data_IF_920971654070
#
_entry.id   IF_920971654070
#
_cell.length_a   1.000
_cell.length_b   1.000
_cell.length_c   1.000
_cell.angle_alpha   90.00
_cell.angle_beta   90.00
_cell.angle_gamma   90.00
#
_symmetry.space_group_name_H-M   'P 1'
#
loop_
_entity.id
_entity.type
_entity.pdbx_description
1 polymer ?
#
# COMPACT_ATOMS: atom_id res chain seq x y z
N UNK A 1 -36.69 -19.75 -14.27
CA UNK A 1 -37.01 -18.58 -14.10
C UNK A 1 -35.75 -17.74 -14.45
N UNK A 2 -35.61 -17.05 -15.04
CA UNK A 2 -34.58 -15.78 -14.96
C UNK A 2 -34.63 -14.29 -13.99
N UNK A 3 -34.00 -14.85 -12.94
CA UNK A 3 -33.95 -13.99 -12.08
C UNK A 3 -33.31 -12.04 -12.31
N UNK A 4 -34.39 -11.07 -12.42
CA UNK A 4 -33.84 -10.08 -13.25
C UNK A 4 -32.51 -9.45 -12.37
N UNK A 5 -31.66 -9.58 -13.19
CA UNK A 5 -30.01 -9.12 -12.85
C UNK A 5 -30.56 -7.29 -12.22
N UNK A 6 -30.37 -6.77 -11.28
CA UNK A 6 -30.30 -5.81 -10.77
C UNK A 6 -28.76 -4.97 -11.41
N UNK A 7 -29.18 -4.15 -12.33
CA UNK A 7 -27.63 -3.53 -13.20
C UNK A 7 -27.91 -1.97 -12.50
N UNK A 8 -28.38 -1.92 -11.11
CA UNK A 8 -28.27 -0.15 -10.29
C UNK A 8 -28.81 0.51 -11.54
N UNK A 9 -28.84 1.96 -10.93
CA UNK A 9 -28.87 3.12 -11.63
C UNK A 9 -27.93 3.42 -13.20
N UNK A 10 -28.41 3.91 -13.88
CA UNK A 10 -27.88 4.18 -15.06
C UNK A 10 -26.73 5.43 -14.67
N UNK A 11 -25.63 5.23 -14.46
CA UNK A 11 -24.52 6.24 -13.94
C UNK A 11 -24.24 6.88 -15.67
N UNK A 12 -24.01 8.67 -15.49
CA UNK A 12 -23.44 9.13 -16.52
C UNK A 12 -22.21 9.48 -16.68
N UNK A 13 -22.13 9.89 -18.00
CA UNK A 13 -21.12 10.40 -18.58
C UNK A 13 -20.42 12.15 -17.68
N UNK A 14 -19.28 12.14 -17.41
CA UNK A 14 -19.31 13.43 -17.25
C UNK A 14 -18.19 13.89 -17.67
N UNK A 15 -17.85 15.16 -18.66
CA UNK A 15 -16.66 15.81 -19.21
C UNK A 15 -15.74 16.30 -18.79
N UNK A 16 -14.70 16.12 -17.72
CA UNK A 16 -14.06 16.64 -17.95
C UNK A 16 -12.50 17.18 -18.35
N UNK A 17 -11.62 18.04 -18.13
CA UNK A 17 -10.10 18.39 -18.66
C UNK A 17 -9.26 18.06 -17.84
N UNK A 18 -8.05 16.93 -18.00
CA UNK A 18 -6.77 16.75 -17.26
C UNK A 18 -5.79 17.34 -17.83
N UNK A 19 -5.04 18.07 -17.85
CA UNK A 19 -3.87 18.44 -18.19
C UNK A 19 -4.11 18.62 -19.92
N UNK A 20 -5.12 19.60 -19.89
CA UNK A 20 -5.78 20.05 -21.31
C UNK A 20 -6.50 18.65 -22.27
N UNK A 21 -6.29 17.86 -21.77
CA UNK A 21 -6.94 16.37 -22.53
C UNK A 21 -8.40 16.56 -22.47
N UNK A 22 -9.92 16.83 -23.18
CA UNK A 22 -10.60 16.52 -22.65
C UNK A 22 -11.10 14.67 -22.58
N UNK A 23 -11.78 14.52 -21.64
CA UNK A 23 -11.90 12.98 -21.37
C UNK A 23 -13.53 12.95 -20.50
N UNK A 24 -14.17 11.69 -21.11
CA UNK A 24 -15.87 11.40 -20.40
C UNK A 24 -15.23 9.99 -19.35
N UNK A 25 -15.88 11.04 -18.16
CA UNK A 25 -15.58 9.52 -17.10
C UNK A 25 -16.67 9.60 -16.52
N UNK A 26 -16.76 8.18 -15.84
CA UNK A 26 -18.49 7.39 -15.46
C UNK A 26 -18.92 8.57 -13.96
N UNK A 27 -19.76 8.86 -13.65
CA UNK A 27 -20.27 9.44 -12.25
C UNK A 27 -19.59 8.57 -11.26
N UNK A 28 -19.35 9.50 -10.43
CA UNK A 28 -18.56 8.49 -9.36
C UNK A 28 -16.69 8.21 -9.17
N UNK A 29 -16.49 8.37 -10.17
CA UNK A 29 -15.37 7.65 -10.29
C UNK A 29 -14.51 9.28 -9.67
N UNK A 30 -12.93 8.60 -8.59
CA UNK A 30 -12.01 9.70 -8.50
C UNK A 30 -10.98 10.21 -9.55
N UNK A 31 -10.43 11.77 -8.87
CA UNK A 31 -10.22 12.19 -10.13
C UNK A 31 -8.95 11.33 -10.56
N UNK A 32 -8.30 10.12 -9.00
CA UNK A 32 -7.36 9.20 -9.78
C UNK A 32 -7.53 8.45 -10.66
N UNK A 33 -8.81 7.93 -10.67
CA UNK A 33 -9.23 7.07 -11.78
C UNK A 33 -9.11 7.61 -13.18
N UNK A 34 -9.51 8.75 -13.02
CA UNK A 34 -9.81 9.46 -14.04
C UNK A 34 -8.11 9.91 -14.91
N UNK A 35 -6.82 10.02 -13.90
CA UNK A 35 -5.95 10.16 -14.36
C UNK A 35 -5.13 8.42 -14.35
N UNK A 36 -5.73 7.63 -14.12
CA UNK A 36 -5.03 5.73 -14.32
C UNK A 36 -6.08 6.05 -16.10
N UNK A 37 -6.99 6.09 -16.51
CA UNK A 37 -7.24 5.87 -17.76
C UNK A 37 -6.51 6.96 -18.59
N UNK A 38 -6.22 7.74 -18.66
CA UNK A 38 -5.26 8.51 -19.44
C UNK A 38 -3.70 8.15 -19.29
N UNK A 39 -3.70 7.08 -18.53
CA UNK A 39 -2.15 6.71 -18.00
C UNK A 39 -1.12 7.73 -17.37
N UNK A 40 -1.63 8.89 -16.81
CA UNK A 40 -0.85 9.56 -16.05
C UNK A 40 -0.61 9.22 -15.22
N UNK A 41 0.80 8.84 -14.38
CA UNK A 41 1.26 8.45 -13.17
C UNK A 41 1.15 9.33 -12.13
N UNK A 42 0.19 9.95 -11.51
CA UNK A 42 0.05 10.27 -10.50
C UNK A 42 0.27 9.46 -9.02
N UNK A 43 1.46 10.18 -8.62
CA UNK A 43 1.85 9.19 -7.00
C UNK A 43 0.56 8.53 -6.24
N UNK A 44 0.56 7.98 -5.21
CA UNK A 44 0.11 7.40 -4.27
C UNK A 44 0.98 6.61 -3.51
N UNK A 45 0.84 6.73 -1.98
CA UNK A 45 1.74 5.89 -0.95
C UNK A 45 0.32 5.71 0.06
N UNK A 46 -0.53 5.96 0.52
CA UNK A 46 -1.62 5.55 1.02
C UNK A 46 -2.69 5.11 0.17
N UNK A 47 -3.01 5.15 -0.93
CA UNK A 47 -4.12 4.68 -1.51
C UNK A 47 -3.66 3.28 -2.09
N UNK A 48 -4.63 2.43 -2.33
CA UNK A 48 -4.64 1.14 -3.08
C UNK A 48 -6.13 0.41 -3.55
N UNK A 49 -5.78 -0.04 -4.40
CA UNK A 49 -7.62 -0.03 -5.12
C UNK A 49 -8.04 -0.84 -4.57
N UNK A 50 -8.12 -2.17 -3.49
CA UNK A 50 -8.54 -2.78 -2.98
C UNK A 50 -9.05 -2.15 -1.34
N UNK A 51 -8.71 -1.09 -0.88
CA UNK A 51 -8.68 -0.65 0.43
C UNK A 51 -9.44 0.54 0.37
N UNK A 52 -10.11 1.15 1.48
CA UNK A 52 -10.47 2.34 1.24
C UNK A 52 -9.26 3.52 1.50
N UNK A 53 -9.93 4.85 0.55
CA UNK A 53 -8.79 5.74 0.53
C UNK A 53 -8.58 6.80 2.13
N UNK A 54 -7.44 6.66 2.50
CA UNK A 54 -7.37 6.98 3.52
C UNK A 54 -7.14 8.59 3.78
N UNK A 55 -6.56 9.42 2.76
CA UNK A 55 -5.88 10.50 2.00
C UNK A 55 -4.46 11.53 3.12
N UNK A 56 -4.22 10.21 3.62
CA UNK A 56 -3.17 10.80 4.90
C UNK A 56 -2.00 11.28 4.17
N UNK A 57 -1.04 10.42 2.94
CA UNK A 57 0.06 11.15 2.79
C UNK A 57 0.29 11.91 1.27
N UNK A 58 -1.06 12.52 1.21
CA UNK A 58 -1.03 13.79 0.62
C UNK A 58 -0.07 13.98 -0.72
N UNK A 59 0.87 12.90 -1.24
CA UNK A 59 1.53 12.58 -2.60
C UNK A 59 0.84 12.98 -3.54
N UNK A 60 -1.08 12.36 -3.86
CA UNK A 60 -1.83 11.89 -4.89
C UNK A 60 -2.18 13.53 -5.23
N UNK A 61 -2.21 14.56 -4.62
CA UNK A 61 -2.67 16.12 -4.76
C UNK A 61 -2.23 16.48 -6.36
N UNK A 62 -3.51 17.36 -6.66
CA UNK A 62 -3.77 17.49 -7.93
C UNK A 62 -4.39 19.28 -7.57
N UNK A 63 -4.08 20.12 -8.92
CA UNK A 63 -4.96 21.34 -9.02
C UNK A 63 -6.33 21.19 -9.86
N UNK A 64 -7.14 21.96 -9.28
CA UNK A 64 -8.04 22.19 -9.71
C UNK A 64 -8.67 23.84 -10.10
N UNK A 65 -8.54 24.14 -11.27
CA UNK A 65 -9.31 25.56 -11.89
C UNK A 65 -10.94 25.74 -10.47
N UNK A 66 -10.44 26.77 -9.93
CA UNK A 66 -11.33 27.80 -9.15
C UNK A 66 -11.05 26.96 -7.88
N UNK A 67 -10.67 25.78 -7.24
CA UNK A 67 -10.43 25.42 -6.29
C UNK A 67 -9.34 26.60 -5.42
N UNK A 68 -9.11 26.76 -4.61
CA UNK A 68 -8.39 27.42 -3.83
C UNK A 68 -6.92 26.54 -2.60
N UNK A 69 -7.29 24.79 -2.84
CA UNK A 69 -6.20 24.27 -2.26
C UNK A 69 -6.40 23.43 -3.00
N UNK A 70 -4.95 22.44 -3.07
CA UNK A 70 -4.73 21.08 -3.87
C UNK A 70 -5.85 20.05 -2.99
N UNK A 71 -6.31 19.53 -3.92
CA UNK A 71 -7.19 17.87 -3.78
C UNK A 71 -6.77 17.04 -3.94
N UNK A 72 -6.92 15.65 -2.85
CA UNK A 72 -6.37 15.01 -2.70
C UNK A 72 -7.08 13.75 -4.39
N UNK A 73 -6.61 13.69 -4.94
CA UNK A 73 -6.72 12.68 -6.44
C UNK A 73 -7.73 11.46 -5.89
N UNK A 74 -7.51 10.65 -4.97
CA UNK A 74 -7.86 9.83 -4.65
C UNK A 74 -8.86 9.13 -3.69
N UNK A 75 -9.53 10.41 -3.58
CA UNK A 75 -10.61 10.40 -3.39
C UNK A 75 -12.07 11.68 -3.47
N UNK A 76 -10.99 12.79 -4.52
CA UNK A 76 -12.22 13.73 -4.46
C UNK A 76 -12.74 13.21 -6.21
N UNK A 77 -14.12 12.95 -5.86
CA UNK A 77 -15.24 12.57 -6.82
C UNK A 77 -15.20 13.59 -8.13
N UNK A 78 -15.20 13.28 -9.45
CA UNK A 78 -14.92 14.04 -10.42
C UNK A 78 -16.50 14.72 -11.04
N UNK A 79 -16.78 15.57 -10.93
CA UNK A 79 -17.71 16.90 -11.50
C UNK A 79 -17.58 17.14 -13.03
N UNK A 80 -19.04 17.54 -13.80
CA UNK A 80 -18.82 17.97 -14.57
C UNK A 80 -18.14 19.43 -14.70
N UNK A 81 -17.73 19.48 -16.07
CA UNK A 81 -16.78 20.90 -16.36
C UNK A 81 -15.17 20.58 -15.53
N UNK A 82 -15.16 20.01 -14.98
CA UNK A 82 -13.71 20.16 -14.11
C UNK A 82 -12.52 20.53 -14.91
N UNK A 83 -11.64 21.16 -14.39
CA UNK A 83 -10.31 21.16 -15.48
C UNK A 83 -9.46 21.08 -14.24
N UNK A 84 -8.47 19.80 -14.04
CA UNK A 84 -7.61 19.17 -13.25
C UNK A 84 -6.02 19.49 -14.37
N UNK A 85 -5.16 20.01 -13.30
CA UNK A 85 -3.79 20.12 -13.45
C UNK A 85 -3.04 18.95 -12.73
N UNK A 86 -2.23 18.00 -12.49
CA UNK A 86 -1.42 17.17 -12.09
C UNK A 86 -0.48 17.18 -12.19
N UNK A 87 0.28 18.43 -12.74
CA UNK A 87 1.83 18.87 -12.72
C UNK A 87 2.26 20.04 -13.23
N UNK A 88 1.06 20.80 -12.37
CA UNK A 88 1.41 22.68 -12.20
C UNK A 88 2.59 22.71 -11.38
N UNK A 89 2.78 24.08 -11.15
CA UNK A 89 4.00 24.24 -10.17
C UNK A 89 3.78 24.04 -8.94
N UNK A 90 2.46 24.43 -8.70
CA UNK A 90 1.89 24.02 -7.02
C UNK A 90 1.92 22.65 -6.55
N UNK A 91 1.56 21.69 -7.84
CA UNK A 91 1.26 20.25 -7.55
C UNK A 91 2.71 19.84 -7.57
N UNK A 92 3.72 20.26 -7.95
CA UNK A 92 5.41 19.43 -8.25
C UNK A 92 6.21 20.55 -6.67
N UNK A 93 5.72 21.31 -6.43
CA UNK A 93 6.12 22.37 -5.10
C UNK A 93 5.80 21.24 -3.50
N UNK A 94 4.46 20.80 -4.17
CA UNK A 94 3.72 19.99 -2.80
C UNK A 94 4.31 18.62 -3.06
N UNK A 95 4.27 18.10 -3.74
CA UNK A 95 4.48 16.76 -4.78
C UNK A 95 5.95 16.34 -3.46
N UNK A 96 7.04 17.33 -3.53
CA UNK A 96 8.54 17.65 -3.31
C UNK A 96 8.74 18.00 -1.91
N UNK A 97 7.95 18.36 -1.43
CA UNK A 97 7.53 19.04 -0.09
C UNK A 97 7.12 17.92 0.70
N UNK A 98 6.56 17.11 0.49
CA UNK A 98 5.46 15.81 1.19
C UNK A 98 6.72 14.49 1.19
N UNK A 99 7.49 14.26 -0.58
CA UNK A 99 8.07 13.54 -0.34
C UNK A 99 9.28 13.81 0.61
N UNK A 100 10.08 14.93 0.58
CA UNK A 100 11.14 14.95 1.45
C UNK A 100 10.84 15.40 3.01
N UNK A 101 9.68 15.31 3.64
CA UNK A 101 8.50 15.02 4.56
C UNK A 101 9.09 14.00 5.15
N UNK A 102 8.16 13.10 4.37
CA UNK A 102 8.47 11.82 4.93
C UNK A 102 9.96 11.06 4.59
N UNK A 103 10.50 10.97 3.61
CA UNK A 103 11.81 10.72 3.73
C UNK A 103 12.88 11.32 4.79
N UNK A 104 12.74 12.22 5.18
CA UNK A 104 13.58 13.15 6.54
C UNK A 104 13.11 12.23 7.62
N UNK A 105 11.52 11.60 8.28
CA UNK A 105 11.57 11.25 9.20
C UNK A 105 11.63 9.59 9.40
N UNK A 106 11.72 8.99 8.30
CA UNK A 106 11.71 7.53 7.77
C UNK A 106 12.57 6.77 7.04
N UNK A 107 13.10 5.83 7.35
CA UNK A 107 14.03 5.17 6.00
C UNK A 107 12.78 4.31 5.01
N UNK A 108 13.15 5.06 3.89
CA UNK A 108 12.48 4.91 2.67
C UNK A 108 13.07 3.98 1.88
N UNK A 109 14.51 3.50 2.05
CA UNK A 109 14.93 2.67 1.41
C UNK A 109 14.20 1.34 0.55
N UNK A 110 13.42 0.59 1.26
CA UNK A 110 12.69 -0.35 0.71
C UNK A 110 11.11 -0.54 0.24
N UNK A 111 11.26 1.29 -0.17
CA UNK A 111 9.81 1.70 -0.73
C UNK A 111 9.95 1.01 -2.80
N UNK A 112 9.12 0.85 -3.34
CA UNK A 112 9.25 0.05 -4.23
C UNK A 112 9.39 1.33 -5.11
N UNK A 113 10.58 0.75 -6.51
CA UNK A 113 11.44 1.42 -7.47
C UNK A 113 10.48 2.83 -7.84
N UNK A 114 9.16 3.05 -7.80
CA UNK A 114 8.36 4.37 -8.70
C UNK A 114 8.74 5.46 -6.96
N UNK A 115 8.75 5.40 -6.41
CA UNK A 115 9.25 5.93 -5.24
C UNK A 115 10.01 6.56 -5.24
N UNK A 116 10.92 6.46 -5.57
CA UNK A 116 12.55 6.51 -5.77
C UNK A 116 12.35 7.71 -7.02
N UNK A 117 11.98 6.65 -8.12
CA UNK A 117 11.35 7.51 -9.86
C UNK A 117 10.57 8.92 -8.88
N UNK A 118 9.51 9.07 -8.49
CA UNK A 118 8.95 10.16 -8.32
C UNK A 118 9.94 10.90 -7.42
N UNK A 119 10.66 10.47 -6.71
CA UNK A 119 11.17 11.74 -5.45
C UNK A 119 12.59 12.37 -6.97
N UNK A 120 12.93 11.66 -7.56
CA UNK A 120 13.86 12.23 -8.95
C UNK A 120 12.83 13.39 -9.77
N UNK A 121 11.46 12.60 -9.83
CA UNK A 121 10.84 13.52 -11.28
C UNK A 121 10.66 15.05 -10.34
N UNK A 122 10.21 15.13 -9.16
CA UNK A 122 10.23 15.88 -8.42
C UNK A 122 11.44 16.86 -7.48
N UNK A 123 12.52 16.30 -7.53
CA UNK A 123 13.75 16.56 -7.17
C UNK A 123 13.51 17.07 -5.61
N UNK A 124 13.05 16.18 -5.00
CA UNK A 124 12.48 16.10 -3.76
C UNK A 124 14.53 14.98 -3.02
N UNK A 125 14.82 15.76 -1.96
CA UNK A 125 16.13 15.93 -1.42
C UNK A 125 15.60 14.84 -0.05
N UNK A 126 15.85 13.84 -0.15
CA UNK A 126 15.71 13.24 1.55
C UNK A 126 16.41 14.20 2.68
N UNK A 127 17.92 14.62 2.93
CA UNK A 127 18.74 15.67 3.63
C UNK A 127 18.11 16.61 3.65
N UNK A 128 17.18 16.87 2.71
CA UNK A 128 16.50 18.82 3.14
C UNK A 128 16.72 19.12 4.11
N UNK A 129 15.99 18.73 5.37
CA UNK A 129 15.94 18.72 6.67
C UNK A 129 16.79 18.99 8.11
N UNK A 130 18.21 18.27 7.46
CA UNK A 130 19.18 17.70 7.82
C UNK A 130 19.39 16.87 9.49
N UNK A 131 19.53 16.71 10.39
CA UNK A 131 20.00 15.76 10.92
C UNK A 131 19.40 15.54 12.35
N UNK A 132 18.39 17.06 12.36
CA UNK A 132 18.28 17.25 13.56
C UNK A 132 16.42 16.90 13.27
N UNK A 133 15.94 16.85 12.02
CA UNK A 133 14.51 16.74 11.82
C UNK A 133 13.64 15.23 12.59
N UNK A 134 12.80 15.59 13.63
CA UNK A 134 12.51 14.25 14.04
C UNK A 134 11.73 13.45 13.24
N UNK A 135 12.67 11.66 14.31
CA UNK A 135 11.83 10.36 13.54
C UNK A 135 10.78 9.83 14.16
N UNK A 136 10.46 8.70 13.54
CA UNK A 136 9.54 7.91 14.48
C UNK A 136 10.00 6.51 14.62
N UNK A 137 11.14 6.90 14.33
CA UNK A 137 12.09 5.46 14.92
C UNK A 137 11.88 5.06 16.84
N UNK A 138 11.91 3.77 16.25
CA UNK A 138 11.58 2.76 17.28
C UNK A 138 12.28 1.35 17.48
N UNK A 139 12.37 0.26 18.13
CA UNK A 139 12.96 -0.57 18.78
C UNK A 139 12.53 -1.56 17.26
N UNK A 140 12.94 -2.54 16.52
CA UNK A 140 12.18 -3.35 16.11
C UNK A 140 11.58 -4.32 16.56
N UNK A 141 10.23 -4.67 16.13
CA UNK A 141 9.34 -5.81 16.79
C UNK A 141 9.18 -6.92 16.13
N UNK A 142 9.57 -7.88 16.77
CA UNK A 142 9.80 -9.20 16.51
C UNK A 142 9.00 -10.38 17.18
N UNK A 143 7.94 -10.24 17.23
CA UNK A 143 6.40 -10.79 18.15
C UNK A 143 6.26 -12.36 17.80
N UNK A 144 6.86 -12.84 16.36
CA UNK A 144 6.88 -14.27 16.36
C UNK A 144 7.72 -14.62 15.10
N UNK A 145 7.61 -15.93 14.41
CA UNK A 145 8.32 -16.39 13.16
C UNK A 145 7.84 -16.27 12.00
N UNK A 146 6.25 -15.40 11.70
CA UNK A 146 5.57 -14.90 10.58
C UNK A 146 6.15 -13.62 9.73
N UNK A 147 6.72 -12.28 11.25
CA UNK A 147 6.68 -11.40 10.48
C UNK A 147 7.45 -10.26 11.55
N UNK A 148 7.79 -9.55 11.02
CA UNK A 148 8.51 -8.50 11.79
C UNK A 148 7.47 -6.97 11.42
N UNK A 149 7.96 -6.10 12.50
CA UNK A 149 7.84 -4.79 12.53
C UNK A 149 8.43 -3.67 12.74
N UNK A 150 8.90 -2.93 11.46
CA UNK A 150 10.03 -1.89 11.85
C UNK A 150 9.21 -0.51 11.46
N UNK A 151 8.76 0.05 12.49
CA UNK A 151 8.42 1.51 12.78
C UNK A 151 9.22 2.56 12.14
N UNK A 152 10.33 2.58 12.08
CA UNK A 152 11.63 3.46 11.38
C UNK A 152 11.17 3.77 10.29
N UNK A 153 10.65 2.48 9.57
CA UNK A 153 9.74 2.90 7.46
C UNK A 153 8.51 2.96 7.91
N UNK A 154 7.54 3.40 8.93
CA UNK A 154 6.43 3.49 8.52
C UNK A 154 6.10 4.82 8.61
N UNK A 155 5.54 5.31 7.24
CA UNK A 155 4.89 6.83 6.68
C UNK A 155 3.58 7.00 7.70
N UNK A 156 3.13 6.12 8.60
CA UNK A 156 1.76 6.40 8.84
C UNK A 156 0.48 6.57 7.72
N UNK A 157 1.16 5.39 6.99
CA UNK A 157 -0.13 5.18 5.19
C UNK A 157 -1.98 4.87 5.80
N UNK A 158 -1.85 4.14 7.09
CA UNK A 158 -2.87 3.76 7.22
C UNK A 158 -3.27 2.07 6.50
N UNK A 159 -2.83 1.94 5.72
CA UNK A 159 -3.29 0.85 4.30
C UNK A 159 -3.19 -0.62 6.01
N UNK A 160 -2.51 -0.94 6.35
CA UNK A 160 -2.26 -1.57 7.35
C UNK A 160 -3.28 -1.82 8.33
N UNK A 161 -3.94 -0.88 8.74
CA UNK A 161 -5.14 -0.28 9.93
C UNK A 161 -6.36 -0.98 8.49
N UNK A 162 -6.81 -0.47 7.64
CA UNK A 162 -7.55 -0.59 6.92
C UNK A 162 -7.73 -2.07 6.62
N UNK A 163 -6.44 -2.48 6.02
CA UNK A 163 -6.85 -4.31 5.62
C UNK A 163 -7.29 -5.09 7.12
N UNK A 164 -6.94 -4.30 8.71
CA UNK A 164 -7.06 -4.88 9.23
C UNK A 164 -8.24 -4.97 9.70
N UNK A 165 -9.10 -4.02 9.42
CA UNK A 165 -10.50 -3.62 9.55
C UNK A 165 -11.22 -3.93 8.09
N UNK A 166 -12.17 -3.08 8.20
CA UNK A 166 -13.18 -3.63 7.18
C UNK A 166 -12.91 -4.13 5.94
N UNK A 167 -11.98 -3.18 5.34
CA UNK A 167 -11.49 -3.45 3.92
C UNK A 167 -11.28 -4.99 3.36
N UNK A 168 -10.43 -5.46 4.80
CA UNK A 168 -10.27 -6.99 4.25
C UNK A 168 -10.40 -8.08 5.68
N UNK A 169 -9.89 -8.21 6.67
CA UNK A 169 -10.08 -8.90 7.84
C UNK A 169 -11.10 -9.13 8.84
N UNK A 170 -11.27 -8.02 9.17
CA UNK A 170 -12.70 -7.12 10.01
C UNK A 170 -11.58 -8.25 11.32
N UNK A 171 -10.57 -7.81 11.83
CA UNK A 171 -10.11 -8.26 13.17
C UNK A 171 -10.00 -7.02 13.94
N UNK A 172 -9.61 -5.54 13.31
CA UNK A 172 -9.28 -5.15 14.07
C UNK A 172 -8.23 -4.49 15.25
N UNK A 173 -7.30 -6.11 14.78
CA UNK A 173 -6.00 -6.31 16.17
C UNK A 173 -4.48 -4.95 16.25
N UNK A 174 -4.98 -4.26 14.91
CA UNK A 174 -4.08 -3.16 15.16
C UNK A 174 -4.92 -1.87 14.78
N UNK A 175 -4.62 -0.81 15.04
CA UNK A 175 -4.90 0.61 15.06
C UNK A 175 -3.81 1.51 15.25
N UNK A 176 -4.11 3.06 15.30
CA UNK A 176 -3.29 4.29 15.25
C UNK A 176 -3.20 4.17 17.11
N UNK A 177 -1.61 4.63 17.64
CA UNK A 177 -1.88 5.18 18.62
C UNK A 177 -1.39 6.53 19.06
N UNK A 178 -0.97 7.49 19.71
CA UNK A 178 -0.51 8.61 19.92
C UNK A 178 -0.69 9.88 18.91
N UNK A 179 -0.24 10.72 19.14
CA UNK A 179 -0.26 11.99 18.12
C UNK A 179 0.96 12.61 17.92
N UNK A 180 0.96 13.36 16.97
CA UNK A 180 2.49 14.31 16.24
C UNK A 180 2.81 13.26 15.73
N UNK A 181 4.62 13.27 16.64
CA UNK A 181 5.89 12.25 15.90
C UNK A 181 5.86 11.07 17.05
N UNK A 182 4.71 11.19 17.93
CA UNK A 182 4.51 9.90 18.59
C UNK A 182 3.69 9.08 18.14
N UNK A 183 2.89 9.44 17.10
CA UNK A 183 1.85 8.06 16.22
C UNK A 183 3.06 7.24 15.96
N UNK A 184 2.02 6.27 16.08
CA UNK A 184 2.40 4.74 15.85
C UNK A 184 1.38 3.76 15.58
N UNK A 185 1.91 3.06 14.86
CA UNK A 185 0.52 1.37 14.75
C UNK A 185 1.13 0.79 16.03
N UNK A 186 0.29 0.15 16.47
CA UNK A 186 -0.18 -0.26 17.90
C UNK A 186 -0.96 -1.44 17.87
N UNK A 187 -1.08 -2.45 18.63
CA UNK A 187 -2.22 -3.36 19.07
C UNK A 187 -3.08 -2.57 20.60
N UNK A 188 -4.34 -3.16 21.16
CA UNK A 188 -4.74 -2.90 22.25
C UNK A 188 -3.84 -2.89 22.73
N UNK A 189 -3.68 -2.34 24.33
CA UNK A 189 -3.42 -2.42 24.89
C UNK A 189 -1.39 -2.28 25.36
N UNK A 190 -1.01 -1.90 24.01
CA UNK A 190 0.24 -2.37 23.67
C UNK A 190 0.41 -3.78 23.73
N UNK A 191 0.23 -4.60 23.58
CA UNK A 191 0.35 -6.00 24.07
C UNK A 191 1.39 -6.59 22.84
N UNK A 192 2.12 -7.63 22.76
CA UNK A 192 2.50 -8.21 21.67
C UNK A 192 1.76 -8.84 20.71
N UNK A 193 1.85 -8.68 19.54
CA UNK A 193 1.02 -9.74 18.49
C UNK A 193 0.47 -10.60 19.51
N UNK A 194 0.77 -11.74 19.83
CA UNK A 194 0.13 -13.18 20.69
C UNK A 194 -0.46 -12.84 21.33
N UNK A 195 -0.38 -12.12 22.05
CA UNK A 195 -1.41 -11.52 23.10
C UNK A 195 -2.08 -10.24 22.74
N UNK A 196 -2.65 -10.25 21.46
CA UNK A 196 -3.78 -9.33 20.48
C UNK A 196 -4.96 -10.48 19.92
N UNK A 197 -5.82 -9.85 19.59
CA UNK A 197 -6.71 -10.30 18.40
C UNK A 197 -6.39 -10.64 17.37
N UNK A 198 -5.32 -10.76 17.22
CA UNK A 198 -4.03 -10.56 15.60
C UNK A 198 -4.48 -11.82 15.18
N UNK A 199 -4.93 -12.29 13.77
CA UNK A 199 -5.17 -13.86 13.59
C UNK A 199 -4.21 -14.06 12.51
N UNK A 200 -3.32 -13.57 12.43
CA UNK A 200 -1.78 -13.40 12.03
C UNK A 200 -2.10 -13.65 10.17
N UNK A 201 -2.98 -13.26 9.30
CA UNK A 201 -3.49 -13.14 8.17
C UNK A 201 -2.21 -12.54 7.13
N UNK A 202 -1.44 -11.80 8.09
CA UNK A 202 -1.07 -10.74 7.02
C UNK A 202 -1.22 -9.93 6.25
N UNK A 203 -2.26 -9.71 5.77
CA UNK A 203 -2.98 -8.46 4.66
C UNK A 203 -2.41 -7.10 5.26
N UNK A 204 -1.78 -7.56 6.54
CA UNK A 204 -1.13 -5.98 6.32
C UNK A 204 0.36 -5.67 5.89
N UNK A 205 0.83 -6.70 6.10
CA UNK A 205 2.35 -6.87 4.95
C UNK A 205 1.91 -7.01 3.66
N UNK A 206 1.25 -7.41 3.34
CA UNK A 206 0.57 -7.55 1.85
C UNK A 206 0.63 -6.37 1.32
N UNK A 207 0.04 -4.94 2.10
CA UNK A 207 -0.62 -3.75 1.64
C UNK A 207 1.03 -3.04 2.59
N UNK A 208 1.91 -3.09 3.12
CA UNK A 208 2.49 -2.48 3.42
C UNK A 208 3.36 -1.50 2.04
N UNK A 209 3.59 -0.49 1.93
CA UNK A 209 4.70 0.46 1.15
C UNK A 209 5.75 0.22 1.06
N UNK A 210 6.31 0.86 2.52
CA UNK A 210 7.43 0.67 3.06
C UNK A 210 8.59 -0.21 3.80
N UNK A 211 7.82 -1.58 3.40
CA UNK A 211 8.71 -3.06 4.23
C UNK A 211 8.53 -2.68 6.16
N UNK A 212 7.86 -1.91 6.93
CA UNK A 212 7.89 -0.88 7.98
C UNK A 212 6.91 -2.51 8.85
N UNK A 213 6.06 -3.54 7.79
CA UNK A 213 5.62 -4.72 8.14
C UNK A 213 5.71 -5.37 6.97
N UNK A 214 6.57 -6.59 7.43
CA UNK A 214 7.65 -7.12 6.41
C UNK A 214 7.51 -9.17 6.96
N UNK A 215 7.66 -10.12 5.51
CA UNK A 215 7.93 -11.11 6.34
C UNK A 215 9.24 -11.48 7.06
N UNK A 216 9.03 -12.36 7.73
CA UNK A 216 10.64 -12.36 8.63
C UNK A 216 11.20 -12.71 8.03
N UNK A 217 10.95 -13.87 7.36
CA UNK A 217 11.79 -14.54 5.94
C UNK A 217 12.90 -13.28 5.21
N UNK A 218 12.07 -12.27 4.60
CA UNK A 218 12.55 -11.27 3.84
C UNK A 218 13.22 -10.08 4.64
N UNK A 219 13.13 -10.50 6.22
CA UNK A 219 13.67 -9.34 7.35
C UNK A 219 15.32 -10.12 7.31
N UNK A 220 14.83 -11.20 7.86
CA UNK A 220 16.38 -12.08 8.28
C UNK A 220 17.59 -12.02 6.66
N UNK A 221 16.56 -11.83 5.79
CA UNK A 221 17.74 -12.65 4.56
C UNK A 221 18.18 -11.07 4.35
N UNK A 222 17.66 -9.67 4.34
CA UNK A 222 18.09 -8.69 4.24
C UNK A 222 18.96 -8.21 5.40
N UNK A 223 18.90 -8.79 6.63
CA UNK A 223 20.09 -8.21 7.72
C UNK A 223 20.99 -9.25 7.14
N UNK A 224 20.84 -10.59 6.55
CA UNK A 224 22.30 -11.55 6.33
C UNK A 224 23.18 -10.75 5.24
N UNK A 225 22.47 -9.97 4.77
CA UNK A 225 22.74 -9.55 2.97
C UNK A 225 22.85 -10.55 1.88
N UNK A 226 21.71 -11.43 1.59
CA UNK A 226 21.47 -12.43 1.08
C UNK A 226 19.90 -12.53 0.57
N UNK A 227 19.07 -11.38 0.76
CA UNK A 227 18.02 -11.13 -0.21
C UNK A 227 18.44 -9.88 -1.32
N UNK A 228 18.00 -10.62 -2.54
CA UNK A 228 18.24 -9.96 -3.87
C UNK A 228 16.76 -10.35 -4.96
N UNK A 229 16.21 -9.60 -4.70
CA UNK A 229 14.56 -8.95 -5.75
C UNK A 229 14.76 -9.49 -6.97
N UNK A 230 16.28 -9.18 -7.52
CA UNK A 230 16.44 -9.33 -8.62
C UNK A 230 16.68 -10.64 -9.53
N UNK A 231 17.04 -11.54 -8.30
CA UNK A 231 17.30 -12.79 -8.63
C UNK A 231 15.96 -13.61 -8.52
N UNK A 232 15.17 -12.79 -7.87
CA UNK A 232 13.91 -13.37 -7.47
C UNK A 232 12.92 -13.79 -8.99
N UNK A 233 12.28 -15.25 -8.95
CA UNK A 233 11.10 -15.47 -9.79
C UNK A 233 10.21 -15.38 -9.22
N UNK A 234 9.36 -14.85 -9.71
CA UNK A 234 7.16 -14.74 -8.82
C UNK A 234 6.52 -15.71 -10.13
N UNK A 235 5.85 -16.87 -9.42
CA UNK A 235 5.42 -17.70 -10.13
C UNK A 235 3.78 -18.06 -9.93
N UNK A 236 2.57 -18.06 -10.30
CA UNK A 236 1.51 -17.67 -9.57
C UNK A 236 1.12 -19.72 -9.88
N UNK A 237 0.66 -19.58 -8.75
CA UNK A 237 -0.24 -21.01 -8.35
C UNK A 237 -1.46 -21.05 -7.86
N UNK A 238 -2.43 -21.82 -7.10
CA UNK A 238 -3.37 -22.01 -6.46
C UNK A 238 -2.88 -22.52 -5.11
N UNK A 239 -3.88 -21.98 -4.09
CA UNK A 239 -3.65 -22.26 -2.75
C UNK A 239 -4.23 -23.72 -2.50
N UNK A 240 -3.49 -24.96 -1.75
CA UNK A 240 -4.26 -26.03 -1.57
C UNK A 240 -4.65 -26.05 -0.75
N UNK A 241 -4.77 -25.14 0.26
CA UNK A 241 -5.22 -25.17 1.76
C UNK A 241 -6.94 -25.64 1.75
N UNK A 242 -7.38 -24.96 0.76
CA UNK A 242 -9.32 -25.14 1.17
C UNK A 242 -9.90 -25.08 -0.17
N UNK A 243 -11.03 -25.47 -0.37
CA UNK A 243 -11.90 -24.66 -1.54
C UNK A 243 -12.03 -23.57 -2.18
N UNK A 244 -11.10 -22.62 -1.80
CA UNK A 244 -11.50 -21.48 -1.77
C UNK A 244 -11.05 -20.69 -2.85
N UNK A 245 -9.58 -21.25 -3.06
CA UNK A 245 -8.76 -21.45 -4.66
C UNK A 245 -8.45 -20.10 -4.88
N UNK A 246 -7.46 -19.45 -3.78
CA UNK A 246 -6.60 -18.52 -3.58
C UNK A 246 -5.59 -18.58 -4.95
N UNK A 247 -5.38 -17.50 -5.45
CA UNK A 247 -3.93 -17.20 -6.45
C UNK A 247 -2.95 -16.61 -5.53
N UNK A 248 -1.78 -17.71 -5.07
CA UNK A 248 -0.65 -17.22 -4.93
C UNK A 248 0.48 -16.89 -5.58
N UNK A 249 1.34 -15.64 -5.62
CA UNK A 249 2.59 -15.19 -6.10
C UNK A 249 3.39 -16.29 -5.32
N UNK A 250 3.89 -16.87 -5.82
CA UNK A 250 5.15 -17.48 -5.12
C UNK A 250 6.72 -16.46 -5.51
N UNK A 251 7.18 -15.87 -4.52
CA UNK A 251 8.56 -14.94 -4.83
C UNK A 251 9.63 -16.40 -4.32
N UNK A 252 10.75 -16.96 -5.76
CA UNK A 252 11.42 -17.81 -5.05
C UNK A 252 12.73 -17.34 -5.04
N UNK A 253 13.48 -17.39 -4.62
CA UNK A 253 15.25 -17.29 -4.49
C UNK A 253 15.55 -18.36 -4.29
N UNK A 254 16.75 -18.91 -5.21
CA UNK A 254 17.53 -19.85 -4.71
C UNK A 254 17.24 -21.53 -4.48
N UNK A 255 16.15 -21.45 -5.42
CA UNK A 255 15.31 -22.44 -5.14
C UNK A 255 14.42 -22.88 -3.88
N UNK A 256 14.64 -21.63 -3.26
CA UNK A 256 13.34 -21.59 -1.85
C UNK A 256 12.63 -20.51 -2.09
N UNK A 257 11.17 -21.06 -1.68
CA UNK A 257 10.11 -19.48 -1.84
C UNK A 257 10.52 -18.67 0.06
N UNK A 258 10.92 -17.54 -0.94
CA UNK A 258 11.37 -16.86 0.54
C UNK A 258 9.88 -15.79 1.01
N UNK A 259 9.70 -15.67 0.15
CA UNK A 259 7.47 -14.90 0.78
C UNK A 259 6.52 -15.46 -0.66
N UNK A 260 5.18 -14.77 -0.15
CA UNK A 260 3.88 -15.80 -0.50
C UNK A 260 3.12 -14.34 -0.89
N UNK A 261 3.07 -13.59 -1.90
CA UNK A 261 1.75 -12.31 -1.97
C UNK A 261 0.58 -12.86 -2.57
N UNK A 262 -0.27 -11.89 -3.20
CA UNK A 262 -1.06 -12.69 -4.20
C UNK A 262 -1.68 -11.55 -4.63
N UNK A 263 -2.40 -11.92 -6.33
CA UNK A 263 -2.02 -10.72 -7.53
C UNK A 263 -3.56 -9.37 -6.47
N UNK A 264 -3.32 -8.46 -6.90
CA UNK A 264 -4.39 -7.16 -6.63
C UNK A 264 -5.83 -7.18 -7.58
N UNK A 265 -5.68 -7.81 -8.46
CA UNK A 265 -6.32 -7.20 -9.84
C UNK A 265 -6.94 -8.98 -9.66
N UNK A 266 -7.33 -9.81 -8.85
CA UNK A 266 -7.27 -11.42 -9.10
C UNK A 266 -9.44 -11.34 -8.25
N UNK A 267 -9.93 -11.85 -8.70
CA UNK A 267 -11.88 -11.76 -8.74
C UNK A 267 -11.79 -12.86 -7.69
N UNK A 268 -11.10 -13.58 -7.11
CA UNK A 268 -11.29 -14.81 -5.79
C UNK A 268 -10.80 -14.04 -4.78
N UNK A 269 -9.85 -13.23 -4.48
CA UNK A 269 -9.76 -12.84 -2.72
C UNK A 269 -8.57 -11.38 -3.11
N UNK A 270 -8.57 -10.78 -4.30
CA UNK A 270 -8.00 -9.04 -4.72
C UNK A 270 -7.01 -8.80 -3.27
N UNK A 271 -5.91 -10.37 -3.40
CA UNK A 271 -4.93 -9.94 -2.71
C UNK A 271 -4.55 -10.47 -1.45
N UNK A 272 -6.02 -10.51 -0.85
CA UNK A 272 -6.02 -11.31 0.61
C UNK A 272 -6.17 -12.56 0.37
N UNK A 273 -5.01 -12.90 1.97
CA UNK A 273 -5.05 -14.17 1.97
C UNK A 273 -5.32 -14.03 3.37
N UNK A 274 -5.51 -15.61 3.85
CA UNK A 274 -5.38 -16.54 5.43
C UNK A 274 -4.10 -16.83 5.66
N UNK A 275 -3.67 -16.83 6.89
CA UNK A 275 -2.38 -17.21 7.23
C UNK A 275 -1.66 -18.39 6.57
N UNK A 276 -2.85 -19.36 6.14
CA UNK A 276 -2.29 -20.88 5.56
C UNK A 276 -2.21 -20.43 4.07
N UNK A 277 -2.59 -19.40 3.18
CA UNK A 277 -2.17 -19.10 1.99
C UNK A 277 -0.63 -18.09 2.24
N UNK A 278 -1.00 -17.19 3.11
CA UNK A 278 0.24 -16.49 3.04
C UNK A 278 1.79 -16.76 3.71
N UNK A 279 1.83 -17.75 4.77
CA UNK A 279 3.01 -18.54 5.38
C UNK A 279 3.20 -19.59 5.53
N UNK A 280 1.69 -20.24 4.59
CA UNK A 280 2.13 -21.85 5.02
C UNK A 280 2.90 -22.19 4.11
N UNK A 281 3.41 -21.85 3.18
CA UNK A 281 4.18 -22.33 1.47
C UNK A 281 5.75 -23.34 2.27
N UNK A 282 5.99 -23.23 3.61
CA UNK A 282 7.34 -24.45 4.32
C UNK A 282 7.32 -26.04 3.96
N UNK A 283 6.24 -26.57 4.05
CA UNK A 283 5.74 -27.52 3.72
C UNK A 283 6.28 -28.40 2.57
N UNK A 284 6.28 -27.31 1.20
CA UNK A 284 6.69 -27.87 0.35
C UNK A 284 8.64 -27.79 -0.21
N UNK A 285 8.80 -27.03 1.14
CA UNK A 285 10.61 -26.54 1.03
C UNK A 285 10.83 -27.67 2.36
N UNK A 286 10.89 -28.33 2.61
CA UNK A 286 10.84 -29.54 3.33
C UNK A 286 10.67 -30.66 2.37
N UNK A 287 11.76 -30.91 1.67
CA UNK A 287 12.35 -32.11 0.67
C UNK A 287 12.73 -33.06 2.03
N UNK A 288 12.54 -34.06 2.49
CA UNK A 288 12.79 -34.57 3.54
C UNK A 288 14.61 -35.07 3.75
N UNK A 289 14.86 -34.21 4.99
CA UNK A 289 15.60 -35.45 6.06
C UNK A 289 15.26 -34.40 7.64
N UNK A 290 14.67 -35.54 8.31
CA UNK A 290 14.60 -35.66 9.70
C UNK A 290 12.85 -34.89 10.07
#
# INVERSE_FOLDING_TARGET
MASPVFVGVPRRFLEVSIDGHAIQVMEGMTILDACRQLRIDTPTLCNLETLTPVNVCRVCVVEVEGSRVLVPSCSRKVEAGMKIHTDSERVRHSRRLVLELLASSVDMSLCAPEVRGWMARYGAEAQRFGPGAATVEQPVKVDNELYVRDYSRCILCYKCVEACGVDAQNTFAIGVAGRGFDAHISTEFTVPLPESACVYCGNCIGVCPTGALMFKSEHDMRQAGTWDEKRQHVTDTVCPYCGVGCVLELHVQDNSIVKVTSPLDHSVTSGHLCVKGRFGFQFVQRRGRD
#
